data_IF_903012943320
#
_entry.id   IF_903012943320
#
_cell.length_a   1.000
_cell.length_b   1.000
_cell.length_c   1.000
_cell.angle_alpha   90.00
_cell.angle_beta   90.00
_cell.angle_gamma   90.00
#
_symmetry.space_group_name_H-M   'P 1'
#
loop_
_entity.id
_entity.type
_entity.pdbx_description
1 polymer ?
#
# COMPACT_ATOMS: atom_id res chain seq x y z
N UNK A 1 18.73 -0.99 -19.62
CA UNK A 1 18.39 -0.53 -18.07
C UNK A 1 17.26 -1.38 -17.75
N UNK A 2 17.43 -1.89 -16.24
CA UNK A 2 16.23 -2.81 -16.26
C UNK A 2 14.81 -1.92 -15.76
N UNK A 3 13.87 -2.29 -16.14
CA UNK A 3 12.82 -1.77 -15.52
C UNK A 3 12.16 -0.57 -16.05
N UNK A 4 12.52 -0.29 -17.31
CA UNK A 4 12.25 1.16 -18.00
C UNK A 4 10.85 1.07 -18.74
N UNK A 5 10.66 0.33 -18.89
CA UNK A 5 9.47 -0.24 -19.76
C UNK A 5 7.99 0.77 -19.31
N UNK A 6 7.79 0.34 -18.36
CA UNK A 6 6.50 1.51 -17.52
C UNK A 6 6.95 2.80 -16.70
N UNK A 7 8.23 3.58 -17.12
CA UNK A 7 8.34 4.45 -16.39
C UNK A 7 8.40 4.53 -14.70
N UNK A 8 8.28 3.25 -14.39
CA UNK A 8 8.83 2.93 -12.80
C UNK A 8 7.40 3.27 -12.30
N UNK A 9 6.32 3.27 -12.75
CA UNK A 9 4.92 2.96 -11.85
C UNK A 9 4.67 2.17 -10.91
N UNK A 10 5.14 0.95 -11.47
CA UNK A 10 4.77 -0.19 -10.39
C UNK A 10 5.71 0.33 -9.36
N UNK A 11 6.23 1.29 -8.96
CA UNK A 11 6.96 1.52 -7.20
C UNK A 11 5.73 2.21 -6.99
N UNK A 12 5.39 3.10 -7.38
CA UNK A 12 3.71 3.56 -6.85
C UNK A 12 2.60 2.57 -6.45
N UNK A 13 2.66 1.51 -7.01
CA UNK A 13 1.78 0.74 -6.60
C UNK A 13 2.34 0.39 -4.98
N UNK A 14 3.27 0.00 -4.89
CA UNK A 14 4.12 -0.65 -3.70
C UNK A 14 3.76 0.43 -2.31
N UNK A 15 3.54 1.89 -3.04
CA UNK A 15 3.53 3.07 -2.01
C UNK A 15 2.13 2.92 -1.51
N UNK A 16 1.18 2.94 -2.65
CA UNK A 16 -0.19 2.41 -2.46
C UNK A 16 -0.55 1.35 -1.27
N UNK A 17 -0.02 0.45 -1.60
CA UNK A 17 -0.45 -0.89 -0.89
C UNK A 17 0.29 -0.72 0.81
N UNK A 18 1.10 -0.12 0.90
CA UNK A 18 1.88 0.20 2.34
C UNK A 18 0.89 0.99 3.04
N UNK A 19 0.68 2.24 1.97
CA UNK A 19 -0.25 3.15 2.68
C UNK A 19 -1.44 2.51 3.49
N UNK A 20 -2.27 1.84 2.67
CA UNK A 20 -3.37 1.20 2.79
C UNK A 20 -3.23 0.39 4.38
N UNK A 21 -2.19 -0.36 4.01
CA UNK A 21 -1.63 -1.03 5.17
C UNK A 21 -1.39 -0.29 6.60
N UNK A 22 -0.68 0.64 6.42
CA UNK A 22 -0.97 1.43 8.15
C UNK A 22 -2.09 2.25 8.15
N UNK A 23 -3.45 2.42 6.79
CA UNK A 23 -4.53 2.59 7.51
C UNK A 23 -5.07 2.05 7.98
N UNK A 24 -5.16 0.57 7.93
CA UNK A 24 -5.69 -0.91 8.59
C UNK A 24 -5.38 -0.14 9.85
N UNK A 25 -3.56 -0.57 10.34
CA UNK A 25 -2.92 -0.51 11.52
C UNK A 25 -3.75 0.26 12.33
N UNK A 26 -4.02 1.81 12.12
CA UNK A 26 -4.17 2.68 12.46
C UNK A 26 -5.70 3.00 12.96
N UNK A 27 -6.28 2.00 12.01
CA UNK A 27 -8.53 2.05 12.52
C UNK A 27 -8.60 2.27 13.67
N UNK A 28 -8.93 3.24 14.33
CA UNK A 28 -9.59 3.40 15.19
C UNK A 28 -8.65 3.73 16.19
N UNK A 29 -7.20 4.31 16.16
CA UNK A 29 -6.22 4.37 17.03
C UNK A 29 -6.33 5.93 17.38
N UNK A 30 -6.10 6.68 18.15
CA UNK A 30 -5.91 7.71 18.36
C UNK A 30 -4.74 8.48 17.93
N UNK A 31 -4.86 9.96 17.17
CA UNK A 31 -3.83 9.92 16.56
C UNK A 31 -2.37 11.11 17.85
N UNK A 32 -1.63 10.52 17.31
CA UNK A 32 -0.14 11.45 18.64
C UNK A 32 -0.49 12.90 18.65
N UNK A 33 -0.01 13.46 19.84
CA UNK A 33 0.08 14.62 20.11
C UNK A 33 1.23 15.54 18.73
N UNK A 34 2.01 15.03 18.46
CA UNK A 34 2.82 15.38 17.43
C UNK A 34 1.85 15.26 15.76
N UNK A 35 0.79 14.31 15.79
CA UNK A 35 -0.20 14.37 14.35
C UNK A 35 -0.98 15.10 14.67
N UNK A 36 -1.24 15.93 15.38
CA UNK A 36 -2.67 16.74 16.15
C UNK A 36 -2.08 17.99 15.64
N UNK A 37 -0.60 18.02 16.36
CA UNK A 37 0.29 19.74 16.07
C UNK A 37 0.21 20.06 14.53
N UNK A 38 0.58 19.28 13.70
CA UNK A 38 0.59 19.49 12.38
C UNK A 38 -0.65 19.19 11.63
N UNK A 39 -1.85 19.20 11.94
CA UNK A 39 -3.15 19.47 11.37
C UNK A 39 -3.60 21.00 11.32
N UNK A 40 -2.88 21.66 11.98
CA UNK A 40 -2.78 22.98 12.03
C UNK A 40 -4.33 23.31 12.62
N UNK A 41 -4.98 22.45 13.33
CA UNK A 41 -6.72 22.76 13.97
C UNK A 41 -6.25 23.47 15.21
N UNK A 42 -7.30 24.06 15.69
CA UNK A 42 -6.87 24.71 16.90
C UNK A 42 -7.54 23.90 17.99
N UNK A 43 -7.25 23.56 19.50
CA UNK A 43 -7.72 22.49 20.46
C UNK A 43 -8.96 22.62 20.86
N UNK A 44 -9.84 23.30 20.16
CA UNK A 44 -11.46 24.06 20.21
C UNK A 44 -12.16 22.95 19.17
N UNK A 45 -11.16 22.37 18.25
CA UNK A 45 -12.10 21.87 17.19
C UNK A 45 -12.42 20.43 17.92
N UNK A 46 -10.93 19.76 18.67
CA UNK A 46 -11.13 18.56 18.87
C UNK A 46 -11.93 18.28 20.07
N UNK A 47 -12.59 19.73 20.96
CA UNK A 47 -13.72 19.36 21.86
C UNK A 47 -14.87 19.12 21.23
N UNK A 48 -15.22 19.93 20.43
CA UNK A 48 -16.13 19.98 19.49
C UNK A 48 -16.32 18.48 18.52
N UNK A 49 -15.44 18.03 18.15
CA UNK A 49 -15.44 17.15 17.47
C UNK A 49 -14.49 15.95 18.08
N UNK A 50 -14.93 15.40 19.28
CA UNK A 50 -14.10 14.61 19.43
C UNK A 50 -13.15 12.99 18.43
N UNK A 51 -14.04 12.95 17.64
CA UNK A 51 -14.16 11.88 16.79
C UNK A 51 -13.12 11.50 15.36
N UNK A 52 -12.62 13.30 15.62
CA UNK A 52 -11.58 14.02 14.76
C UNK A 52 -10.18 13.51 15.19
N UNK A 53 -9.88 13.45 16.26
CA UNK A 53 -8.59 13.02 17.15
C UNK A 53 -8.30 11.31 16.94
N UNK A 54 -9.15 10.58 16.24
CA UNK A 54 -9.08 9.40 15.67
C UNK A 54 -8.05 9.55 14.54
N UNK A 55 -7.61 8.37 14.25
CA UNK A 55 -7.23 7.72 12.94
C UNK A 55 -9.16 7.37 12.13
N UNK A 56 -9.02 7.13 10.95
CA UNK A 56 -10.29 6.36 10.57
C UNK A 56 -11.05 5.34 11.07
N UNK A 57 -12.23 5.19 11.55
CA UNK A 57 -12.75 4.58 12.29
C UNK A 57 -13.47 2.94 11.52
N UNK A 58 -13.37 2.63 10.50
CA UNK A 58 -14.23 1.69 9.57
C UNK A 58 -14.72 0.74 10.37
N UNK A 59 -15.91 0.34 10.13
CA UNK A 59 -16.43 -0.85 10.17
C UNK A 59 -15.35 -1.98 9.78
N UNK A 60 -15.33 -3.30 10.70
CA UNK A 60 -14.65 -4.14 10.13
C UNK A 60 -14.85 -5.42 8.74
N UNK A 61 -15.92 -4.92 8.40
CA UNK A 61 -16.23 -4.70 7.00
C UNK A 61 -15.90 -4.44 5.99
N UNK A 62 -15.34 -3.51 6.43
CA UNK A 62 -14.73 -2.19 5.33
C UNK A 62 -12.90 -2.40 5.43
N UNK A 63 -12.72 -2.68 6.47
CA UNK A 63 -11.26 -2.59 6.87
C UNK A 63 -11.04 -4.28 6.06
N UNK A 64 -11.72 -4.92 5.82
CA UNK A 64 -11.26 -6.21 5.33
C UNK A 64 -10.74 -6.04 4.22
N UNK A 65 -12.03 -5.90 3.33
CA UNK A 65 -11.71 -4.90 1.88
C UNK A 65 -10.43 -3.83 1.36
N UNK A 66 -10.10 -3.09 2.72
CA UNK A 66 -8.85 -2.68 2.31
C UNK A 66 -7.47 -3.66 2.38
N UNK A 67 -7.93 -4.84 3.19
CA UNK A 67 -6.82 -5.63 3.15
C UNK A 67 -6.60 -6.80 1.62
N UNK A 68 -8.12 -6.77 1.36
CA UNK A 68 -8.09 -7.21 0.17
C UNK A 68 -7.61 -6.59 -0.89
N UNK A 69 -7.92 -5.28 -1.24
CA UNK A 69 -7.47 -4.45 -2.02
C UNK A 69 -5.65 -4.29 -2.03
N UNK A 70 -4.75 -3.91 -1.15
CA UNK A 70 -3.90 -4.27 -0.60
C UNK A 70 -2.83 -5.13 -1.44
N UNK A 71 -3.20 -6.29 -0.64
CA UNK A 71 -2.95 -7.50 -1.40
C UNK A 71 -3.01 -7.72 -2.69
N UNK A 72 -4.38 -7.68 -3.35
CA UNK A 72 -4.07 -7.39 -5.02
C UNK A 72 -3.46 -6.35 -5.80
N UNK A 73 -3.21 -4.88 -5.21
CA UNK A 73 -2.10 -4.28 -5.29
C UNK A 73 -1.08 -4.74 -5.34
N UNK A 74 -0.43 -4.83 -4.45
CA UNK A 74 0.60 -5.87 -4.22
C UNK A 74 0.98 -6.97 -5.29
N UNK A 75 -0.03 -7.93 -5.11
CA UNK A 75 0.27 -8.62 -6.35
C UNK A 75 0.70 -7.99 -7.85
N UNK A 76 -0.32 -6.81 -8.07
CA UNK A 76 -0.46 -6.22 -8.94
C UNK A 76 1.36 -5.86 -9.44
N UNK A 77 1.69 -4.94 -8.58
CA UNK A 77 2.87 -4.59 -8.63
C UNK A 77 4.19 -5.52 -9.12
N UNK A 78 4.07 -7.19 -8.19
CA UNK A 78 4.64 -8.33 -9.13
C UNK A 78 4.71 -8.18 -10.25
N UNK A 79 3.59 -8.35 -10.79
CA UNK A 79 3.37 -8.79 -12.39
C UNK A 79 3.55 -7.70 -13.01
N UNK A 80 4.18 -6.47 -13.10
CA UNK A 80 4.07 -5.32 -13.73
C UNK A 80 5.79 -5.27 -13.42
N UNK A 81 6.42 -5.45 -12.29
CA UNK A 81 7.59 -5.64 -12.15
C UNK A 81 8.77 -6.66 -13.29
N UNK A 82 7.81 -7.42 -12.81
CA UNK A 82 8.20 -8.99 -13.59
C UNK A 82 8.10 -8.80 -15.64
N UNK A 83 7.18 -8.00 -15.96
CA UNK A 83 6.55 -8.07 -17.05
C UNK A 83 7.85 -7.10 -17.78
N UNK A 84 7.66 -5.98 -17.23
CA UNK A 84 8.59 -4.79 -17.45
C UNK A 84 10.28 -5.29 -17.42
N UNK A 85 10.59 -6.53 -16.61
CA UNK A 85 12.05 -6.74 -16.61
C UNK A 85 12.18 -7.81 -18.16
N UNK A 86 11.09 -8.69 -18.29
CA UNK A 86 11.09 -9.13 -19.42
C UNK A 86 11.04 -8.49 -20.62
N UNK A 87 10.20 -7.26 -20.92
CA UNK A 87 10.00 -6.36 -21.84
C UNK A 87 11.30 -5.59 -22.27
N UNK A 88 12.03 -5.38 -21.09
CA UNK A 88 13.16 -4.35 -21.33
C UNK A 88 14.39 -5.48 -21.72
N UNK A 89 14.47 -6.54 -21.83
CA UNK A 89 15.59 -7.50 -22.04
C UNK A 89 16.34 -8.24 -20.72
N UNK A 90 15.46 -7.90 -19.59
CA UNK A 90 16.68 -7.77 -18.42
C UNK A 90 16.41 -9.23 -18.00
N UNK A 91 15.47 -9.63 -18.23
CA UNK A 91 15.04 -11.38 -18.08
C UNK A 91 14.68 -11.71 -19.20
N UNK A 92 15.00 -13.71 -19.17
CA UNK A 92 14.32 -14.54 -19.92
C UNK A 92 13.25 -15.16 -19.82
N UNK A 93 12.35 -15.33 -20.79
CA UNK A 93 10.87 -16.52 -20.37
C UNK A 93 11.06 -17.31 -19.27
N UNK A 94 11.93 -18.43 -19.18
CA UNK A 94 12.16 -19.27 -18.09
C UNK A 94 12.23 -18.62 -16.54
N UNK A 95 13.77 -17.72 -16.87
CA UNK A 95 13.40 -16.87 -15.52
C UNK A 95 12.32 -15.96 -15.30
N UNK A 96 11.41 -15.89 -15.68
CA UNK A 96 10.59 -14.33 -15.74
C UNK A 96 9.26 -15.25 -14.43
N UNK A 97 8.72 -16.94 -15.46
CA UNK A 97 7.77 -17.37 -15.18
C UNK A 97 8.60 -18.06 -13.71
N UNK A 98 9.82 -18.45 -13.18
CA UNK A 98 10.31 -19.13 -12.21
C UNK A 98 10.29 -17.36 -11.22
N UNK A 99 10.39 -16.63 -11.05
CA UNK A 99 11.06 -15.34 -10.35
C UNK A 99 9.32 -14.91 -10.03
N UNK A 100 8.18 -14.67 -10.91
CA UNK A 100 6.84 -14.31 -10.70
C UNK A 100 6.56 -15.52 -9.91
N UNK A 101 6.67 -16.91 -9.89
CA UNK A 101 6.45 -17.60 -9.25
C UNK A 101 6.62 -17.29 -7.69
N UNK A 102 8.02 -17.41 -7.74
CA UNK A 102 8.92 -16.71 -6.40
C UNK A 102 8.23 -15.51 -5.16
N UNK A 103 7.89 -15.06 -6.38
CA UNK A 103 7.92 -13.52 -5.56
C UNK A 103 6.44 -13.87 -5.36
N UNK A 104 5.24 -14.06 -6.18
CA UNK A 104 3.71 -14.21 -5.73
C UNK A 104 3.69 -14.94 -4.27
N UNK A 105 4.65 -15.87 -4.08
CA UNK A 105 5.05 -17.11 -3.24
C UNK A 105 4.84 -16.34 -1.77
N UNK A 106 6.15 -15.57 -1.78
CA UNK A 106 6.93 -14.57 -0.65
C UNK A 106 5.64 -13.73 -0.24
N UNK A 107 4.76 -13.15 -0.91
CA UNK A 107 3.55 -12.43 -0.84
C UNK A 107 2.23 -12.83 0.03
N UNK A 108 2.54 -13.97 -0.23
CA UNK A 108 1.11 -14.80 0.56
C UNK A 108 1.57 -15.26 1.61
N UNK A 109 1.34 -14.29 2.69
CA UNK A 109 1.17 -14.59 4.12
C UNK A 109 0.22 -14.90 4.94
#
# INVERSE_FOLDING_TARGET
MSGGHWDYIQYRFTDVAEDIKNLVEKNGKEKTQEELKDDYISSDWYEKYPEEKFHHKYPDEVIEEFKKGAEIIAKAQIYMQRIDWLLSGDDGEDSFLKRLKEDLEKLSI
#
